data_IF_059607136887
#
_entry.id   IF_059607136887
#
_cell.length_a   1.000
_cell.length_b   1.000
_cell.length_c   1.000
_cell.angle_alpha   90.00
_cell.angle_beta   90.00
_cell.angle_gamma   90.00
#
_symmetry.space_group_name_H-M   'P 1'
#
loop_
_entity.id
_entity.type
_entity.pdbx_description
1 polymer ?
#
# COMPACT_ATOMS: atom_id res chain seq x y z
N UNK A 1 -20.96 49.42 32.98
CA UNK A 1 -19.70 48.15 32.71
C UNK A 1 -20.71 46.94 31.62
N UNK A 2 -20.44 47.04 30.81
CA UNK A 2 -20.63 46.10 29.58
C UNK A 2 -20.70 44.91 29.76
N UNK A 3 -21.46 44.00 29.95
CA UNK A 3 -21.38 41.92 30.47
C UNK A 3 -21.24 41.70 28.81
N UNK A 4 -20.09 40.54 28.89
CA UNK A 4 -19.14 39.93 28.29
C UNK A 4 -20.14 39.09 27.67
N UNK A 5 -20.70 38.98 26.15
CA UNK A 5 -20.68 37.72 25.70
C UNK A 5 -19.80 36.54 25.33
N UNK A 6 -20.16 35.39 25.82
CA UNK A 6 -19.95 33.78 25.55
C UNK A 6 -19.72 33.79 23.98
N UNK A 7 -18.60 33.82 23.44
CA UNK A 7 -19.04 33.48 22.11
C UNK A 7 -18.53 31.76 21.82
N UNK A 8 -19.31 30.56 21.77
CA UNK A 8 -19.29 29.09 21.49
C UNK A 8 -18.23 29.19 19.98
N UNK A 9 -16.91 28.86 20.34
CA UNK A 9 -16.46 28.47 18.83
C UNK A 9 -17.00 27.00 18.74
N UNK A 10 -17.81 26.89 17.23
CA UNK A 10 -17.72 25.42 17.13
C UNK A 10 -16.82 24.80 16.23
N UNK A 11 -16.02 23.71 16.96
CA UNK A 11 -15.56 23.17 15.96
C UNK A 11 -15.53 22.11 15.21
N UNK A 12 -15.31 23.17 13.53
CA UNK A 12 -16.37 21.63 13.41
C UNK A 12 -15.02 20.58 12.35
N UNK A 13 -15.05 19.33 12.53
CA UNK A 13 -13.80 18.28 12.38
C UNK A 13 -14.15 18.35 10.88
N UNK A 14 -13.19 18.11 10.53
CA UNK A 14 -12.79 17.96 9.21
C UNK A 14 -12.42 16.62 9.23
N UNK A 15 -13.34 16.08 8.76
CA UNK A 15 -13.29 14.38 8.21
C UNK A 15 -13.17 14.80 6.86
N UNK A 16 -11.96 14.59 5.80
CA UNK A 16 -11.24 14.66 4.70
C UNK A 16 -12.10 13.80 4.21
N UNK A 17 -13.12 13.99 3.11
CA UNK A 17 -13.38 12.75 2.26
C UNK A 17 -12.35 12.00 1.37
N UNK A 18 -12.08 10.65 1.97
CA UNK A 18 -11.92 9.80 0.99
C UNK A 18 -11.63 10.42 -0.35
N UNK A 19 -11.11 10.74 -1.40
CA UNK A 19 -11.46 11.50 -2.61
C UNK A 19 -11.17 9.52 -3.26
N UNK A 20 -12.03 9.40 -3.83
CA UNK A 20 -11.95 8.43 -4.77
C UNK A 20 -11.04 9.05 -5.98
N UNK A 21 -9.91 8.08 -5.85
CA UNK A 21 -8.70 8.79 -6.54
C UNK A 21 -8.97 8.77 -8.06
N UNK A 22 -8.47 9.45 -9.08
CA UNK A 22 -9.22 9.68 -10.20
C UNK A 22 -8.23 8.17 -10.89
N UNK A 23 -9.01 7.23 -11.17
CA UNK A 23 -8.23 6.07 -11.74
C UNK A 23 -7.21 5.99 -12.71
N UNK A 24 -7.32 7.41 -14.06
CA UNK A 24 -6.28 7.65 -14.90
C UNK A 24 -5.38 8.37 -14.15
N UNK A 25 -5.15 9.15 -13.10
CA UNK A 25 -4.12 9.92 -12.38
C UNK A 25 -3.48 8.70 -12.07
N UNK A 26 -3.95 7.88 -10.96
CA UNK A 26 -3.26 6.58 -10.47
C UNK A 26 -2.48 5.94 -11.54
N UNK A 27 -3.16 5.64 -12.55
CA UNK A 27 -2.69 4.66 -13.73
C UNK A 27 -1.42 5.44 -14.42
N UNK A 28 -1.47 6.62 -14.68
CA UNK A 28 -0.04 7.25 -15.37
C UNK A 28 0.76 7.33 -14.25
N UNK A 29 0.47 8.06 -13.19
CA UNK A 29 1.94 7.64 -11.91
C UNK A 29 2.33 6.03 -11.78
N UNK A 30 1.47 5.20 -11.81
CA UNK A 30 1.76 3.50 -11.89
C UNK A 30 2.56 3.34 -13.33
N UNK A 31 2.40 3.77 -14.15
CA UNK A 31 3.02 3.60 -15.37
C UNK A 31 4.58 4.49 -15.41
N UNK A 32 4.00 5.55 -15.07
CA UNK A 32 5.79 6.50 -14.74
C UNK A 32 6.64 5.71 -14.17
N UNK A 33 6.15 5.00 -12.97
CA UNK A 33 7.39 4.69 -11.82
C UNK A 33 7.66 3.13 -12.56
N UNK A 34 6.71 2.05 -13.04
CA UNK A 34 7.23 0.90 -13.89
C UNK A 34 8.34 1.59 -15.09
N UNK A 35 8.14 2.86 -15.74
CA UNK A 35 9.14 3.05 -17.21
C UNK A 35 10.37 3.18 -16.21
N UNK A 36 10.15 4.30 -15.10
CA UNK A 36 11.60 4.65 -14.98
C UNK A 36 12.56 3.07 -14.04
N UNK A 37 11.77 2.43 -13.45
CA UNK A 37 12.33 1.04 -12.56
C UNK A 37 12.72 0.27 -13.86
N UNK A 38 12.22 0.50 -14.89
CA UNK A 38 12.69 -0.52 -16.39
C UNK A 38 13.68 0.09 -16.55
N UNK A 39 13.89 1.70 -16.85
CA UNK A 39 15.31 2.04 -17.05
C UNK A 39 16.81 2.04 -16.04
N UNK A 40 16.18 1.88 -14.89
CA UNK A 40 17.21 1.93 -13.63
C UNK A 40 17.85 0.64 -13.84
N UNK A 41 17.10 -0.41 -14.53
CA UNK A 41 17.96 -2.37 -15.01
C UNK A 41 19.10 -1.56 -15.61
N UNK A 42 18.83 -1.21 -16.68
CA UNK A 42 19.82 -0.39 -17.78
C UNK A 42 20.85 0.34 -17.37
N UNK A 43 20.05 1.36 -16.94
CA UNK A 43 21.36 2.76 -16.90
C UNK A 43 21.80 2.83 -14.80
N UNK A 44 21.47 1.71 -13.88
CA UNK A 44 21.61 2.45 -12.59
C UNK A 44 21.42 3.37 -11.68
N UNK A 45 20.14 3.92 -12.36
CA UNK A 45 19.97 5.04 -11.83
C UNK A 45 19.79 5.26 -10.10
N UNK A 46 19.74 4.64 -9.26
CA UNK A 46 19.17 4.37 -8.27
C UNK A 46 19.64 3.87 -6.98
N UNK A 47 19.77 4.07 -5.96
CA UNK A 47 20.06 3.10 -4.78
C UNK A 47 19.46 2.19 -4.27
N UNK A 48 19.91 1.40 -3.83
CA UNK A 48 18.71 0.03 -3.28
C UNK A 48 17.47 0.89 -2.63
N UNK A 49 17.41 1.94 -1.86
CA UNK A 49 16.67 2.49 -1.21
C UNK A 49 15.40 3.14 -1.96
N UNK A 50 16.14 3.93 -3.07
CA UNK A 50 15.64 4.28 -3.49
C UNK A 50 14.54 3.24 -4.85
N UNK A 51 15.06 2.30 -5.01
CA UNK A 51 14.44 1.37 -5.53
C UNK A 51 13.32 0.46 -4.98
N UNK A 52 13.29 0.14 -3.04
CA UNK A 52 12.81 0.11 -2.52
C UNK A 52 11.54 1.04 -2.32
N UNK A 53 11.97 2.17 -2.19
CA UNK A 53 10.85 3.11 -2.41
C UNK A 53 9.85 3.03 -3.55
N UNK A 54 10.55 2.96 -4.31
CA UNK A 54 10.07 3.25 -6.02
C UNK A 54 8.94 1.62 -6.12
N UNK A 55 9.64 0.73 -5.90
CA UNK A 55 8.71 -0.96 -5.87
C UNK A 55 7.81 -0.64 -4.94
N UNK A 56 7.57 -0.06 -3.37
CA UNK A 56 6.70 0.55 -2.53
C UNK A 56 5.70 1.13 -3.49
N UNK A 57 5.87 2.14 -3.89
CA UNK A 57 4.92 3.01 -4.86
C UNK A 57 4.53 2.39 -5.48
N UNK A 58 5.14 1.68 -6.59
CA UNK A 58 4.42 1.04 -7.29
C UNK A 58 3.30 -0.01 -7.09
N UNK A 59 3.32 -0.81 -5.58
CA UNK A 59 2.48 -1.70 -5.36
C UNK A 59 1.37 -1.01 -5.05
N UNK A 60 1.22 0.21 -4.26
CA UNK A 60 0.58 0.93 -3.79
C UNK A 60 -0.40 1.44 -4.58
N UNK A 61 -0.46 1.67 -6.04
CA UNK A 61 -0.73 2.06 -7.12
C UNK A 61 -1.40 0.87 -7.90
N UNK A 62 -0.86 -0.04 -7.66
CA UNK A 62 -1.59 -1.15 -8.17
C UNK A 62 -2.23 -2.15 -7.31
N UNK A 63 -2.62 -1.74 -5.74
CA UNK A 63 -3.53 -2.11 -5.59
C UNK A 63 -4.66 -1.23 -5.64
N UNK A 64 -4.43 0.44 -5.51
CA UNK A 64 -5.61 1.15 -6.31
C UNK A 64 -6.03 0.97 -7.46
N UNK A 65 -4.96 0.43 -8.79
CA UNK A 65 -5.88 0.48 -10.08
C UNK A 65 -6.75 -1.31 -9.99
N UNK A 66 -6.49 -2.19 -9.18
CA UNK A 66 -6.89 -3.25 -8.55
C UNK A 66 -8.46 -3.10 -8.17
N UNK A 67 -8.61 -2.23 -7.15
CA UNK A 67 -9.95 -2.03 -6.49
C UNK A 67 -10.89 -0.65 -7.64
N UNK A 68 -10.07 -0.34 -8.77
CA UNK A 68 -10.89 0.32 -9.44
C UNK A 68 -10.88 -0.71 -10.56
N UNK A 69 -11.32 -2.09 -10.11
CA UNK A 69 -11.60 -2.89 -11.47
C UNK A 69 -10.65 -2.74 -12.71
N UNK A 70 -9.42 -2.66 -12.27
CA UNK A 70 -8.38 -2.81 -13.75
C UNK A 70 -8.19 -4.72 -13.62
N UNK A 71 -8.30 -4.74 -14.67
CA UNK A 71 -7.41 -6.40 -14.91
C UNK A 71 -6.19 -6.43 -14.73
N UNK A 72 -5.53 -7.21 -14.13
CA UNK A 72 -3.80 -7.74 -14.12
C UNK A 72 -3.82 -8.12 -15.69
N UNK A 73 -4.62 -8.92 -16.68
CA UNK A 73 -4.23 -8.99 -18.04
C UNK A 73 -3.78 -7.22 -18.66
N UNK A 74 -4.63 -6.41 -18.90
CA UNK A 74 -4.50 -5.12 -19.14
C UNK A 74 -3.23 -4.43 -18.46
N UNK A 75 -3.15 -4.64 -17.58
CA UNK A 75 -1.62 -4.03 -16.60
C UNK A 75 -0.50 -4.46 -17.00
N UNK A 76 -0.69 -5.58 -16.87
CA UNK A 76 0.55 -6.59 -17.40
C UNK A 76 1.01 -5.90 -19.09
N UNK A 77 -0.04 -6.05 -19.89
CA UNK A 77 0.33 -5.57 -21.48
C UNK A 77 0.49 -4.09 -21.26
N UNK A 78 -0.01 -2.93 -20.73
CA UNK A 78 0.75 -1.83 -20.29
C UNK A 78 2.02 -1.49 -19.59
N UNK A 79 2.12 -2.46 -18.57
CA UNK A 79 3.62 -2.74 -18.26
C UNK A 79 4.96 -3.02 -19.07
N UNK A 80 4.46 -4.24 -20.11
CA UNK A 80 5.27 -4.56 -21.31
C UNK A 80 5.66 -3.35 -21.82
N UNK A 81 4.99 -2.76 -22.60
CA UNK A 81 4.69 -1.60 -23.66
C UNK A 81 5.82 -0.48 -23.08
N UNK A 82 5.29 0.02 -21.51
CA UNK A 82 5.86 1.35 -21.24
C UNK A 82 7.50 0.72 -20.66
N UNK A 83 7.57 -0.31 -20.38
CA UNK A 83 8.81 -0.94 -20.46
C UNK A 83 9.86 -1.09 -21.20
N UNK A 84 9.76 -1.25 -22.29
CA UNK A 84 9.77 -1.45 -23.48
C UNK A 84 10.53 -0.06 -23.70
N UNK A 85 9.53 0.58 -24.28
CA UNK A 85 9.84 2.04 -24.65
C UNK A 85 10.70 2.73 -23.35
N UNK A 86 10.82 2.75 -21.97
CA UNK A 86 11.89 3.49 -21.61
C UNK A 86 12.97 2.79 -21.52
N UNK A 87 13.42 1.60 -21.79
CA UNK A 87 14.64 0.76 -22.33
C UNK A 87 15.34 1.43 -23.42
N UNK A 88 13.96 1.44 -24.12
CA UNK A 88 14.98 1.89 -25.62
C UNK A 88 15.34 3.41 -25.60
N UNK A 89 15.05 4.79 -24.56
CA UNK A 89 15.20 6.30 -24.71
C UNK A 89 16.30 6.28 -24.34
N UNK A 90 17.50 5.17 -23.62
CA UNK A 90 18.81 5.57 -23.35
C UNK A 90 19.09 6.16 -22.52
N UNK A 91 20.13 6.52 -21.71
CA UNK A 91 20.48 6.43 -20.12
C UNK A 91 20.15 7.95 -19.71
N UNK A 92 20.90 8.62 -21.06
CA UNK A 92 21.43 10.40 -21.41
C UNK A 92 19.79 11.19 -21.75
N UNK A 93 18.74 10.52 -22.17
CA UNK A 93 17.66 10.91 -22.87
C UNK A 93 17.02 12.00 -21.47
N UNK A 94 16.53 13.08 -21.94
CA UNK A 94 16.01 14.37 -21.07
C UNK A 94 15.08 13.59 -20.00
N UNK A 95 13.81 12.88 -20.67
CA UNK A 95 12.94 12.20 -19.65
C UNK A 95 13.48 11.47 -18.43
N UNK A 96 14.28 10.61 -18.95
CA UNK A 96 15.11 9.90 -17.79
C UNK A 96 15.59 10.28 -17.24
N UNK A 97 16.91 11.30 -17.07
CA UNK A 97 17.49 12.27 -16.56
C UNK A 97 16.45 13.30 -15.62
N UNK A 98 15.34 13.60 -16.51
CA UNK A 98 14.35 14.07 -15.11
C UNK A 98 13.62 13.66 -14.45
N UNK A 99 13.27 12.71 -14.69
CA UNK A 99 12.23 11.83 -13.61
C UNK A 99 12.81 11.05 -13.00
N UNK A 100 14.07 10.65 -13.33
CA UNK A 100 15.12 10.41 -12.09
C UNK A 100 15.62 11.03 -10.74
N UNK A 101 15.64 12.49 -11.68
CA UNK A 101 15.76 13.60 -10.55
C UNK A 101 14.97 13.94 -10.08
N UNK A 102 13.93 13.83 -10.01
CA UNK A 102 12.32 13.59 -9.23
C UNK A 102 12.55 12.54 -8.81
N UNK A 103 12.30 11.26 -8.91
CA UNK A 103 12.17 10.14 -7.97
C UNK A 103 13.06 10.62 -6.73
N UNK A 104 14.77 10.61 -6.77
CA UNK A 104 15.67 10.86 -6.11
C UNK A 104 15.21 11.78 -4.99
N UNK A 105 15.08 13.13 -5.62
CA UNK A 105 13.61 14.35 -4.83
C UNK A 105 12.78 13.74 -3.66
N UNK A 106 12.17 12.83 -4.30
CA UNK A 106 10.43 12.57 -3.78
C UNK A 106 11.23 11.19 -2.62
N UNK A 107 12.59 10.92 -2.87
CA UNK A 107 12.97 9.58 -1.71
C UNK A 107 13.32 10.46 -0.70
N UNK A 108 14.09 11.16 -0.81
CA UNK A 108 14.52 12.26 0.48
C UNK A 108 13.02 12.65 1.51
N UNK A 109 12.30 12.86 0.64
CA UNK A 109 11.34 13.02 1.54
C UNK A 109 10.69 11.90 1.92
N UNK A 110 10.08 11.15 1.30
CA UNK A 110 9.71 9.78 1.71
C UNK A 110 10.68 8.88 2.83
N UNK A 111 12.14 9.17 2.61
CA UNK A 111 12.75 8.58 3.80
C UNK A 111 12.84 9.51 5.22
N UNK A 112 12.03 10.43 5.07
CA UNK A 112 12.10 11.12 6.88
C UNK A 112 10.88 10.57 6.93
N UNK A 113 9.93 10.30 6.39
CA UNK A 113 8.52 9.34 7.06
C UNK A 113 8.77 8.05 7.56
N UNK A 114 8.77 8.23 8.77
CA UNK A 114 8.49 7.36 9.72
C UNK A 114 7.56 6.29 9.95
N UNK A 115 6.36 6.54 9.27
CA UNK A 115 5.04 5.88 9.55
C UNK A 115 4.42 5.95 8.49
N UNK A 116 3.44 5.21 8.28
CA UNK A 116 2.57 4.78 6.87
C UNK A 116 1.33 4.16 7.24
N UNK A 117 -0.13 4.87 7.00
CA UNK A 117 -0.88 4.19 7.00
C UNK A 117 -1.90 3.63 5.23
N UNK A 118 -2.21 2.51 5.47
CA UNK A 118 -2.53 1.62 4.44
C UNK A 118 -4.49 1.49 4.71
N UNK A 119 -5.14 2.44 4.74
CA UNK A 119 -6.36 2.03 4.46
C UNK A 119 -7.08 0.97 3.86
N UNK A 120 -8.06 -0.02 4.72
CA UNK A 120 -8.64 -0.93 4.51
C UNK A 120 -10.15 -1.05 4.61
N UNK A 121 -10.81 -1.70 3.50
CA UNK A 121 -12.55 -1.68 3.99
C UNK A 121 -12.77 -2.02 5.81
N UNK A 122 -11.89 -2.92 5.88
CA UNK A 122 -11.66 -3.18 7.34
C UNK A 122 -11.29 -2.95 8.76
N UNK A 123 -9.71 -2.52 8.10
CA UNK A 123 -8.76 -1.91 8.87
C UNK A 123 -7.83 -0.91 8.18
N UNK A 124 -7.27 -0.41 8.73
CA UNK A 124 -6.26 0.09 8.63
C UNK A 124 -4.77 -0.34 8.67
N UNK A 125 -4.34 -0.88 7.75
CA UNK A 125 -2.47 -1.66 8.47
C UNK A 125 -1.58 0.21 8.38
N UNK A 126 -0.69 -0.54 9.41
CA UNK A 126 -0.05 1.20 10.05
C UNK A 126 0.99 -0.10 9.82
N UNK A 127 2.03 0.43 9.29
CA UNK A 127 3.78 0.61 8.67
C UNK A 127 4.48 1.50 9.44
N UNK A 128 5.27 0.98 10.46
CA UNK A 128 6.62 1.76 11.49
C UNK A 128 7.88 1.32 10.98
N UNK A 129 8.63 2.30 10.61
CA UNK A 129 10.52 2.75 10.37
C UNK A 129 10.97 2.95 11.31
N UNK A 130 10.02 3.36 12.73
CA UNK A 130 10.75 3.68 14.04
C UNK A 130 11.51 2.14 14.46
N UNK A 131 12.49 2.68 15.04
CA UNK A 131 13.10 1.37 15.80
C UNK A 131 12.18 0.91 17.57
N UNK A 132 11.53 2.48 17.65
CA UNK A 132 11.33 2.25 19.00
C UNK A 132 9.55 1.20 19.10
N UNK A 133 9.16 1.08 17.64
CA UNK A 133 7.78 0.43 17.44
C UNK A 133 7.98 -1.10 17.84
N UNK A 134 7.03 -1.32 18.46
CA UNK A 134 7.73 -2.92 18.12
C UNK A 134 6.82 -3.86 17.01
N UNK A 135 5.72 -3.26 16.54
CA UNK A 135 5.37 -3.60 15.28
C UNK A 135 6.16 -2.33 14.18
N UNK A 136 6.56 -3.39 13.18
CA UNK A 136 7.07 -3.06 11.48
C UNK A 136 5.58 -2.71 10.50
N UNK A 137 5.00 -3.67 10.84
CA UNK A 137 3.68 -3.11 9.87
C UNK A 137 2.67 -4.12 10.52
N UNK A 138 1.58 -3.76 11.40
CA UNK A 138 0.05 -3.99 12.23
C UNK A 138 -1.42 -3.60 11.48
N UNK A 139 -2.13 -4.66 11.22
CA UNK A 139 -3.57 -4.15 11.56
C UNK A 139 -4.11 -4.46 13.08
N UNK A 140 -4.64 -3.44 13.72
CA UNK A 140 -5.74 -4.08 14.81
C UNK A 140 -6.89 -3.63 14.45
N UNK A 141 -7.93 -4.72 14.94
CA UNK A 141 -9.27 -4.87 14.79
C UNK A 141 -9.73 -4.42 15.88
N UNK A 142 -10.10 -3.64 15.59
CA UNK A 142 -10.89 -2.26 16.37
C UNK A 142 -12.23 -3.04 17.48
N UNK A 143 -12.75 -4.06 16.73
CA UNK A 143 -14.03 -4.82 17.96
C UNK A 143 -13.34 -5.31 19.08
N UNK A 144 -11.84 -6.22 18.82
CA UNK A 144 -11.51 -7.25 19.69
C UNK A 144 -10.15 -6.87 20.39
N UNK A 145 -9.79 -6.30 19.41
CA UNK A 145 -8.12 -5.64 20.09
C UNK A 145 -6.94 -6.62 19.75
N UNK A 146 -7.46 -7.64 18.89
CA UNK A 146 -6.30 -8.01 18.26
C UNK A 146 -5.62 -7.54 17.16
N UNK A 147 -4.37 -7.53 17.51
CA UNK A 147 -3.10 -7.02 16.51
C UNK A 147 -2.35 -8.49 15.58
N UNK A 148 -2.52 -8.04 14.55
CA UNK A 148 -1.89 -8.85 13.45
C UNK A 148 -0.79 -8.45 12.85
N UNK A 149 0.62 -9.21 12.67
CA UNK A 149 1.25 -8.27 11.26
C UNK A 149 2.90 -8.92 11.86
N UNK A 150 3.78 -8.08 11.41
CA UNK A 150 5.00 -8.02 11.71
C UNK A 150 5.48 -7.23 12.52
N UNK A 151 6.11 -8.57 13.85
CA UNK A 151 6.65 -7.47 14.89
C UNK A 151 8.31 -7.76 15.10
N UNK A 152 8.55 -6.76 15.52
CA UNK A 152 10.15 -6.82 15.42
C UNK A 152 10.63 -7.63 16.47
N UNK A 153 11.77 -8.44 16.59
CA UNK A 153 12.23 -9.22 17.40
C UNK A 153 13.76 -9.51 17.40
N UNK A 154 14.54 -8.71 17.88
CA UNK A 154 16.10 -8.04 17.96
C UNK A 154 16.08 -7.90 16.81
N UNK A 155 16.85 -8.07 15.75
CA UNK A 155 17.47 -8.04 14.02
C UNK A 155 16.45 -8.36 13.22
N UNK A 156 15.53 -9.30 13.74
CA UNK A 156 14.04 -9.49 12.37
C UNK A 156 12.85 -9.47 12.72
N UNK A 157 12.02 -9.96 11.80
CA UNK A 157 10.67 -9.56 12.05
C UNK A 157 10.00 -11.04 11.80
N UNK A 158 9.11 -11.26 12.88
CA UNK A 158 8.38 -12.31 12.94
C UNK A 158 6.84 -12.22 12.77
N UNK A 159 6.33 -12.40 11.86
CA UNK A 159 4.56 -13.10 12.17
C UNK A 159 3.87 -13.38 13.37
N UNK A 160 3.47 -12.07 13.66
CA UNK A 160 2.95 -12.12 15.50
C UNK A 160 1.14 -12.46 15.00
N UNK A 161 0.25 -12.76 15.92
CA UNK A 161 -0.25 -12.64 16.35
C UNK A 161 -0.35 -12.17 17.90
N UNK A 162 -1.04 -11.06 18.80
CA UNK A 162 -1.22 -10.70 20.07
C UNK A 162 -2.32 -10.10 20.30
N UNK A 163 -3.40 -10.56 21.46
CA UNK A 163 -4.76 -10.98 21.93
C UNK A 163 -4.32 -9.99 22.89
N UNK A 164 -5.92 -9.01 23.49
CA UNK A 164 -6.12 -8.85 24.86
C UNK A 164 -5.86 -9.99 25.83
N UNK A 165 -4.83 -9.43 26.91
CA UNK A 165 -5.00 -10.64 28.06
C UNK A 165 -5.49 -11.04 29.06
N UNK A 166 -6.89 -10.35 29.21
CA UNK A 166 -8.13 -10.74 29.59
C UNK A 166 -9.02 -11.20 28.25
N UNK A 167 -9.59 -12.47 28.11
CA UNK A 167 -10.62 -12.81 27.37
C UNK A 167 -10.47 -14.13 27.36
N UNK A 168 -10.83 -14.58 25.97
CA UNK A 168 -11.04 -16.08 25.76
C UNK A 168 -9.63 -16.44 25.44
N UNK A 169 -9.09 -17.59 25.84
CA UNK A 169 -7.50 -18.04 25.79
C UNK A 169 -7.35 -18.81 24.20
N UNK A 170 -6.74 -18.38 23.37
CA UNK A 170 -6.79 -19.13 21.81
C UNK A 170 -6.41 -20.49 22.02
N UNK A 171 -6.97 -21.42 21.62
CA UNK A 171 -6.45 -22.89 21.15
C UNK A 171 -5.90 -22.78 20.32
N UNK A 172 -6.31 -22.33 19.26
CA UNK A 172 -5.79 -22.76 17.30
C UNK A 172 -5.81 -21.60 16.66
N UNK A 173 -4.95 -21.88 15.92
CA UNK A 173 -4.45 -20.29 14.83
C UNK A 173 -4.67 -21.08 13.48
N UNK A 174 -5.61 -20.73 12.68
CA UNK A 174 -5.60 -20.54 10.86
C UNK A 174 -5.37 -19.42 10.24
N UNK A 175 -4.15 -19.95 9.59
CA UNK A 175 -3.95 -19.05 8.67
C UNK A 175 -4.11 -19.13 7.49
N UNK A 176 -4.98 -18.26 6.63
CA UNK A 176 -5.61 -18.87 5.10
C UNK A 176 -4.78 -17.82 4.37
N UNK A 177 -4.05 -18.62 3.28
CA UNK A 177 -3.49 -17.57 2.00
C UNK A 177 -3.95 -18.26 1.05
N UNK A 178 -4.12 -17.35 -0.21
CA UNK A 178 -4.12 -17.40 -1.54
C UNK A 178 -3.21 -18.45 -1.82
N UNK A 179 -4.12 -19.63 -2.70
CA UNK A 179 -3.13 -20.00 -3.90
C UNK A 179 -3.00 -19.27 -5.28
N UNK A 180 -1.86 -19.07 -5.56
CA UNK A 180 -1.65 -18.05 -6.85
C UNK A 180 -2.17 -18.94 -8.37
N UNK A 181 -2.10 -19.81 -8.05
CA UNK A 181 -2.66 -20.84 -9.45
C UNK A 181 -3.96 -21.29 -9.03
N UNK A 182 -4.71 -21.32 -8.37
CA UNK A 182 -5.74 -21.37 -8.07
C UNK A 182 -6.43 -20.69 -8.35
N UNK A 183 -6.49 -18.85 -8.06
CA UNK A 183 -6.69 -18.03 -8.07
C UNK A 183 -5.84 -16.64 -8.07
N UNK A 184 -5.79 -16.76 -9.26
CA UNK A 184 -4.59 -15.59 -9.75
C UNK A 184 -4.73 -14.21 -9.79
N UNK A 185 -6.28 -13.99 -9.28
CA UNK A 185 -6.80 -12.06 -9.06
C UNK A 185 -7.23 -12.69 -7.32
N UNK A 186 -7.01 -11.45 -6.72
CA UNK A 186 -6.63 -11.15 -5.03
C UNK A 186 -8.15 -11.18 -4.73
N UNK A 187 -8.64 -12.21 -4.40
CA UNK A 187 -9.97 -11.96 -3.56
C UNK A 187 -10.67 -10.59 -2.96
N UNK A 188 -11.94 -9.79 -3.86
CA UNK A 188 -11.77 -8.45 -3.13
C UNK A 188 -13.18 -9.00 -2.03
N UNK A 189 -13.67 -10.09 -2.10
CA UNK A 189 -14.87 -10.38 -1.17
C UNK A 189 -16.05 -10.75 -1.81
N UNK A 190 -15.97 -10.48 -2.89
CA UNK A 190 -17.01 -11.01 -3.72
C UNK A 190 -16.94 -11.88 -5.12
N UNK A 191 -17.26 -12.48 -5.70
CA UNK A 191 -17.17 -12.96 -7.28
C UNK A 191 -17.76 -11.75 -8.13
N UNK A 192 -18.65 -10.59 -7.83
CA UNK A 192 -18.90 -9.62 -8.34
C UNK A 192 -18.47 -8.38 -7.95
N UNK A 193 -16.94 -8.04 -7.59
CA UNK A 193 -16.02 -7.25 -7.26
C UNK A 193 -16.29 -6.97 -5.80
N UNK A 194 -15.48 -6.00 -5.30
CA UNK A 194 -15.43 -5.29 -3.88
C UNK A 194 -16.60 -5.33 -3.23
N UNK A 195 -17.22 -5.77 -2.36
CA UNK A 195 -18.01 -5.55 -1.88
C UNK A 195 -18.28 -5.54 -0.78
N UNK A 196 -18.76 -4.49 0.60
CA UNK A 196 -18.88 -4.23 2.12
C UNK A 196 -18.59 -5.38 2.89
N UNK A 197 -19.29 -6.73 2.74
CA UNK A 197 -18.71 -7.89 3.19
C UNK A 197 -18.06 -8.88 2.20
N UNK A 198 -16.96 -9.19 2.64
CA UNK A 198 -16.06 -10.27 2.21
C UNK A 198 -16.68 -11.17 2.47
N UNK A 199 -17.21 -12.07 1.47
CA UNK A 199 -17.79 -13.47 1.32
C UNK A 199 -16.25 -14.28 1.81
N UNK A 200 -16.10 -15.64 2.34
CA UNK A 200 -15.30 -16.21 2.01
C UNK A 200 -14.79 -16.47 0.44
N UNK A 201 -13.49 -16.52 0.52
CA UNK A 201 -13.29 -16.98 -1.28
C UNK A 201 -13.70 -18.23 -1.72
N UNK A 202 -14.73 -18.31 -2.51
CA UNK A 202 -15.26 -19.44 -2.98
C UNK A 202 -14.23 -20.75 -2.97
N UNK A 203 -14.91 -21.93 -2.11
CA UNK A 203 -13.67 -23.77 -1.79
C UNK A 203 -13.17 -23.60 -2.95
N UNK A 204 -12.15 -23.92 -3.19
CA UNK A 204 -12.11 -24.76 -4.72
C UNK A 204 -12.54 -26.18 -4.64
N UNK A 205 -13.49 -25.91 -5.52
CA UNK A 205 -14.14 -27.92 -5.60
C UNK A 205 -12.69 -28.03 -6.49
N UNK A 206 -12.63 -29.64 -5.42
CA UNK A 206 -11.05 -30.64 -6.21
C UNK A 206 -11.75 -30.89 -7.39
#
# INVERSE_FOLDING_TARGET
>A
MLGRALTFAVLTSLAAPAALADSTGVQRTWLERIAISAADKSCNLFSEGERLALQSGIYQAQGELLRANKTPAEMQQLEAEVSAHARSLGCAHPSVVEVAATIRSSYRQFAKTSYLEYPTPRSTWAASRSGHDKWAVAQTDAKTNVVFGLRRVKDDFKLSVSMPAKGAQPQTVQLVMRDVDKMPEAWLGSIAGATKELSPPPRSIS
#
